data_IF_049937692690
#
_entry.id   IF_049937692690
#
_cell.length_a   1.000
_cell.length_b   1.000
_cell.length_c   1.000
_cell.angle_alpha   90.00
_cell.angle_beta   90.00
_cell.angle_gamma   90.00
#
_symmetry.space_group_name_H-M   'P 1'
#
loop_
_entity.id
_entity.type
_entity.pdbx_description
1 polymer ?
#
# COMPACT_ATOMS: atom_id res chain seq x y z
N UNK A 1 -10.96 -18.50 -22.81
CA UNK A 1 -11.27 -16.98 -22.71
C UNK A 1 -11.03 -16.34 -21.15
N UNK A 2 -12.01 -17.16 -20.39
CA UNK A 2 -12.35 -17.03 -18.66
C UNK A 2 -10.85 -16.82 -17.90
N UNK A 3 -9.72 -17.65 -18.55
CA UNK A 3 -8.69 -18.16 -17.17
C UNK A 3 -7.75 -16.90 -17.74
N UNK A 4 -7.84 -16.61 -18.76
CA UNK A 4 -6.67 -15.33 -19.45
C UNK A 4 -7.29 -14.00 -18.80
N UNK A 5 -8.39 -13.72 -18.49
CA UNK A 5 -8.93 -12.62 -18.14
C UNK A 5 -8.65 -12.66 -16.80
N UNK A 6 -9.02 -13.39 -16.07
CA UNK A 6 -8.93 -13.92 -14.67
C UNK A 6 -6.78 -13.55 -14.41
N UNK A 7 -6.22 -14.17 -15.33
CA UNK A 7 -4.69 -13.64 -15.27
C UNK A 7 -4.76 -12.34 -15.52
N UNK A 8 -5.27 -11.90 -16.52
CA UNK A 8 -4.65 -10.36 -16.76
C UNK A 8 -5.54 -9.31 -15.28
N UNK A 9 -6.77 -9.58 -14.48
CA UNK A 9 -7.11 -9.24 -13.63
C UNK A 9 -6.61 -9.22 -12.36
N UNK A 10 -5.90 -10.42 -11.62
CA UNK A 10 -5.27 -10.52 -10.75
C UNK A 10 -3.67 -9.81 -11.39
N UNK A 11 -3.53 -9.93 -12.01
CA UNK A 11 -1.74 -8.89 -12.57
C UNK A 11 -2.40 -7.74 -12.62
N UNK A 12 -3.40 -7.76 -13.09
CA UNK A 12 -3.92 -5.67 -12.61
C UNK A 12 -3.82 -5.16 -11.94
N UNK A 13 -4.42 -6.16 -10.72
CA UNK A 13 -4.83 -5.99 -9.05
C UNK A 13 -3.21 -6.11 -8.47
N UNK A 14 -2.46 -6.61 -8.98
CA UNK A 14 -0.71 -6.78 -8.24
C UNK A 14 0.08 -5.69 -8.44
N UNK A 15 -0.07 -5.05 -9.82
CA UNK A 15 0.33 -3.67 -10.16
C UNK A 15 -0.24 -2.24 -9.53
N UNK A 16 -1.79 -2.61 -9.50
CA UNK A 16 -2.14 -1.34 -8.82
C UNK A 16 -1.90 -1.71 -7.11
N UNK A 17 -1.79 -2.76 -6.41
CA UNK A 17 -1.44 -2.90 -5.00
C UNK A 17 0.32 -2.53 -4.60
N UNK A 18 0.67 -3.07 -5.79
CA UNK A 18 2.32 -2.33 -6.02
C UNK A 18 2.99 -1.28 -5.90
N UNK A 19 1.88 -0.47 -6.86
CA UNK A 19 2.40 0.90 -6.76
C UNK A 19 1.41 1.99 -5.72
N UNK A 20 0.71 1.40 -5.23
CA UNK A 20 0.27 1.65 -3.59
C UNK A 20 1.11 1.90 -2.61
N UNK A 21 1.16 0.21 -2.53
CA UNK A 21 2.57 -0.03 -1.54
C UNK A 21 3.86 1.12 -1.68
N UNK A 22 4.24 1.03 -2.70
CA UNK A 22 5.81 2.50 -3.26
C UNK A 22 5.28 3.15 -2.83
N UNK A 23 4.16 3.88 -3.05
CA UNK A 23 3.72 5.59 -2.90
C UNK A 23 3.31 5.31 -1.56
N UNK A 24 2.92 4.51 -0.61
CA UNK A 24 2.88 4.64 0.91
C UNK A 24 4.24 5.05 1.59
N UNK A 25 5.31 3.69 1.14
CA UNK A 25 6.55 3.59 1.53
C UNK A 25 7.22 4.92 1.35
N UNK A 26 7.28 6.01 0.18
CA UNK A 26 7.80 6.99 -0.28
C UNK A 26 7.42 8.11 0.30
N UNK A 27 6.42 8.14 0.82
CA UNK A 27 5.49 9.25 1.05
C UNK A 27 4.64 9.02 3.36
N UNK A 28 5.56 8.82 3.70
CA UNK A 28 5.01 7.64 4.95
C UNK A 28 4.18 8.67 5.89
N UNK A 29 5.10 10.13 6.12
CA UNK A 29 4.24 11.59 6.73
C UNK A 29 3.29 11.79 6.27
N UNK A 30 2.48 11.79 5.02
CA UNK A 30 1.47 12.25 4.29
C UNK A 30 0.40 11.07 4.68
N UNK A 31 0.67 10.12 4.97
CA UNK A 31 0.08 8.75 5.18
C UNK A 31 -0.22 8.64 6.48
N UNK A 32 0.93 9.06 7.54
CA UNK A 32 0.61 8.88 9.31
C UNK A 32 -0.29 10.14 9.52
N UNK A 33 -0.01 11.38 8.67
CA UNK A 33 -1.22 12.60 9.06
C UNK A 33 -2.66 11.89 8.50
N UNK A 34 -2.73 11.79 7.37
CA UNK A 34 -3.95 11.17 6.46
C UNK A 34 -4.49 10.29 8.21
N UNK A 35 -4.13 9.11 9.05
CA UNK A 35 -4.42 8.19 9.75
C UNK A 35 -4.79 9.21 11.31
N UNK A 36 -3.78 10.01 11.57
CA UNK A 36 -4.41 11.09 12.47
C UNK A 36 -5.32 11.72 12.07
N UNK A 37 -5.65 12.35 11.44
CA UNK A 37 -6.80 13.53 10.73
C UNK A 37 -7.63 12.38 10.89
N UNK A 38 -8.14 11.19 10.73
CA UNK A 38 -8.96 10.36 10.60
C UNK A 38 -9.29 10.08 12.35
N UNK A 39 -8.11 9.65 12.68
CA UNK A 39 -8.77 9.12 14.17
C UNK A 39 -8.88 10.73 14.94
N UNK A 40 -8.88 11.29 14.66
CA UNK A 40 -9.35 12.64 14.88
C UNK A 40 -10.74 13.49 14.55
N UNK A 41 -11.12 12.43 13.72
CA UNK A 41 -12.87 12.41 13.48
C UNK A 41 -13.65 12.38 14.73
N UNK A 42 -12.99 12.00 15.89
CA UNK A 42 -14.26 11.80 17.15
C UNK A 42 -13.79 12.12 18.20
N UNK A 43 -12.91 13.46 18.26
CA UNK A 43 -11.90 13.85 19.34
C UNK A 43 -12.26 14.94 19.02
N UNK A 44 -12.15 16.18 20.79
CA UNK A 44 -12.28 17.68 20.62
C UNK A 44 -10.99 18.16 19.91
N UNK A 45 -10.02 17.51 19.33
CA UNK A 45 -8.96 18.37 19.03
C UNK A 45 -8.99 18.81 17.50
N UNK A 46 -8.92 19.85 17.16
CA UNK A 46 -8.80 20.39 15.83
C UNK A 46 -7.30 19.48 14.75
N UNK A 47 -8.44 18.70 13.89
CA UNK A 47 -7.77 17.81 12.93
C UNK A 47 -6.86 18.37 12.24
N UNK A 48 -6.61 19.49 11.42
CA UNK A 48 -5.78 20.61 11.05
C UNK A 48 -4.30 20.87 11.12
N UNK A 49 -4.13 20.57 13.16
CA UNK A 49 -3.07 20.64 13.54
C UNK A 49 -2.41 19.44 14.07
N UNK A 50 -2.84 17.96 13.82
CA UNK A 50 -2.13 17.04 14.28
C UNK A 50 -1.13 16.48 13.64
N UNK A 51 -0.29 16.86 14.15
CA UNK A 51 1.52 15.84 13.41
C UNK A 51 1.36 14.54 13.93
N UNK A 52 1.94 13.87 13.02
CA UNK A 52 2.10 12.46 12.95
C UNK A 52 2.92 12.24 14.05
N UNK A 53 3.42 11.49 14.96
CA UNK A 53 4.47 10.94 15.91
C UNK A 53 5.44 10.21 15.11
N UNK A 54 6.72 10.31 15.47
CA UNK A 54 7.74 9.56 14.51
C UNK A 54 8.07 8.68 14.53
N UNK A 55 7.22 7.98 15.75
CA UNK A 55 7.06 6.09 15.40
C UNK A 55 5.90 5.45 14.29
N UNK A 56 4.78 6.53 14.07
CA UNK A 56 3.67 6.17 13.43
C UNK A 56 4.31 6.19 12.04
N UNK A 57 5.01 7.40 11.50
CA UNK A 57 5.83 7.29 10.26
C UNK A 57 6.83 6.28 10.15
N UNK A 58 7.23 5.78 11.30
CA UNK A 58 7.92 4.30 10.76
C UNK A 58 7.53 3.16 10.67
N UNK A 59 6.25 3.16 11.67
CA UNK A 59 5.47 2.32 11.24
C UNK A 59 5.29 2.05 10.07
N UNK A 60 4.38 3.25 8.97
CA UNK A 60 3.75 3.13 7.95
C UNK A 60 5.03 2.68 6.64
N UNK A 61 6.10 3.19 7.20
CA UNK A 61 7.27 3.26 6.20
C UNK A 61 7.49 1.57 6.27
N UNK A 62 7.59 1.00 7.65
CA UNK A 62 8.10 -0.64 7.45
C UNK A 62 7.03 -0.89 7.05
N UNK A 63 5.40 -1.16 7.03
CA UNK A 63 4.95 -1.79 6.70
C UNK A 63 4.44 -1.78 5.10
N UNK A 64 4.72 -0.42 4.84
CA UNK A 64 4.53 -0.42 3.29
C UNK A 64 5.72 -1.19 2.52
N UNK A 65 6.79 -0.52 3.51
CA UNK A 65 8.27 -1.87 2.56
C UNK A 65 7.85 -3.00 2.44
N UNK A 66 7.23 -3.77 3.47
CA UNK A 66 7.00 -5.13 3.45
C UNK A 66 5.55 -5.33 2.41
N UNK A 67 4.89 -4.76 2.53
CA UNK A 67 3.76 -5.00 1.53
C UNK A 67 4.49 -4.49 0.22
N UNK A 68 4.96 -3.69 -0.08
CA UNK A 68 5.72 -3.39 -1.46
C UNK A 68 6.58 -4.58 -2.23
N UNK A 69 6.89 -5.35 -0.91
CA UNK A 69 8.01 -6.49 -1.37
C UNK A 69 7.18 -7.41 -1.85
N UNK A 70 5.73 -7.97 -1.05
CA UNK A 70 4.99 -8.79 -1.19
C UNK A 70 4.21 -8.68 -2.20
N UNK A 71 3.85 -7.68 -2.79
CA UNK A 71 3.11 -7.31 -3.75
C UNK A 71 4.03 -7.71 -5.21
N UNK A 72 5.71 -7.29 -5.14
CA UNK A 72 6.30 -7.18 -5.97
C UNK A 72 6.49 -8.56 -6.26
N UNK A 73 6.94 -9.56 -5.35
CA UNK A 73 7.21 -10.90 -5.75
C UNK A 73 5.47 -11.70 -6.51
N UNK A 74 4.62 -11.07 -5.71
CA UNK A 74 3.18 -11.59 -6.11
C UNK A 74 3.12 -11.30 -7.86
N UNK A 75 3.62 -10.15 -8.23
CA UNK A 75 3.18 -9.86 -9.56
C UNK A 75 4.60 -10.44 -10.43
N UNK A 76 5.89 -10.74 -9.73
CA UNK A 76 6.67 -11.99 -10.24
C UNK A 76 6.59 -13.63 -10.18
N UNK A 77 5.63 -13.67 -9.50
CA UNK A 77 5.17 -14.98 -9.46
C UNK A 77 3.86 -15.70 -10.31
N UNK A 78 3.34 -14.17 -10.63
CA UNK A 78 2.17 -14.22 -11.87
C UNK A 78 2.88 -14.02 -13.10
N UNK A 79 3.61 -13.33 -13.59
CA UNK A 79 4.62 -13.01 -14.47
C UNK A 79 5.33 -14.62 -14.88
N UNK A 80 6.02 -15.63 -13.77
CA UNK A 80 6.75 -16.70 -13.57
C UNK A 80 5.26 -17.93 -14.23
N UNK A 81 3.96 -17.78 -13.98
CA UNK A 81 3.15 -18.58 -14.00
C UNK A 81 2.72 -18.25 -15.46
N UNK A 82 2.76 -17.52 -15.88
CA UNK A 82 2.13 -16.50 -17.60
C UNK A 82 2.93 -17.42 -18.29
N UNK A 83 4.18 -17.40 -17.78
CA UNK A 83 5.76 -17.56 -18.73
C UNK A 83 5.49 -19.34 -19.01
N UNK A 84 5.30 -19.87 -17.93
CA UNK A 84 5.68 -21.79 -17.65
C UNK A 84 4.28 -22.73 -18.17
N UNK A 85 3.04 -22.01 -18.16
CA UNK A 85 2.13 -22.56 -18.67
C UNK A 85 1.61 -22.42 -20.18
#
# INVERSE_FOLDING_TARGET
MAQVMSWLANFSIGLVVLALSVYTAINPRKIATFFEQVDAIGSKRRSSSVQPTDWNVTVIRVASSIMAVASGMFVALMLWSIRSG
#
